data_IF_055504202234
#
_entry.id   IF_055504202234
#
_cell.length_a   1.000
_cell.length_b   1.000
_cell.length_c   1.000
_cell.angle_alpha   90.00
_cell.angle_beta   90.00
_cell.angle_gamma   90.00
#
_symmetry.space_group_name_H-M   'P 1'
#
loop_
_entity.id
_entity.type
_entity.pdbx_description
1 polymer ?
#
# COMPACT_ATOMS: atom_id res chain seq x y z
N UNK A 1 13.02 -2.08 29.84
CA UNK A 1 11.90 -3.36 30.09
C UNK A 1 11.37 -3.27 31.17
N UNK A 2 10.75 -2.31 31.45
CA UNK A 2 9.85 -2.40 32.62
C UNK A 2 8.22 -2.31 31.94
N UNK A 3 8.10 -1.60 30.85
CA UNK A 3 6.66 -1.68 29.86
C UNK A 3 6.90 -2.91 29.14
N UNK A 4 7.70 -3.93 28.72
CA UNK A 4 7.84 -4.78 28.20
C UNK A 4 8.47 -5.47 28.56
N UNK A 5 7.44 -7.09 28.34
CA UNK A 5 7.61 -8.43 29.36
C UNK A 5 9.18 -9.15 28.34
N UNK A 6 9.47 -9.08 27.11
CA UNK A 6 10.35 -9.39 26.23
C UNK A 6 11.04 -8.39 25.25
N UNK A 7 12.09 -8.57 25.06
CA UNK A 7 12.22 -8.07 23.32
C UNK A 7 11.56 -8.11 22.66
N UNK A 8 11.00 -9.51 21.95
CA UNK A 8 10.09 -9.63 21.27
C UNK A 8 8.68 -8.85 21.30
N UNK A 9 7.96 -8.31 22.15
CA UNK A 9 7.25 -7.76 22.84
C UNK A 9 7.44 -6.21 21.85
N UNK A 10 8.55 -5.79 22.12
CA UNK A 10 8.85 -4.06 22.23
C UNK A 10 9.15 -4.22 20.71
N UNK A 11 9.49 -5.03 19.70
CA UNK A 11 9.42 -5.52 18.21
C UNK A 11 8.46 -5.53 17.85
N UNK A 12 7.32 -6.02 18.17
CA UNK A 12 5.93 -6.39 17.66
C UNK A 12 5.05 -5.05 17.75
N UNK A 13 5.36 -4.51 19.05
CA UNK A 13 4.67 -2.94 19.14
C UNK A 13 5.04 -1.99 17.97
N UNK A 14 6.51 -2.07 17.95
CA UNK A 14 7.03 -1.08 16.64
C UNK A 14 6.70 -1.26 15.61
N UNK A 15 6.66 -2.90 15.11
CA UNK A 15 6.10 -3.21 14.04
C UNK A 15 4.70 -2.93 13.70
N UNK A 16 3.62 -2.77 14.99
CA UNK A 16 2.30 -2.44 14.74
C UNK A 16 2.17 -0.61 14.49
N UNK A 17 2.87 -0.28 15.36
CA UNK A 17 3.17 1.30 15.28
C UNK A 17 3.50 1.78 13.42
N UNK A 18 4.09 1.36 13.02
CA UNK A 18 4.89 1.58 11.72
C UNK A 18 3.53 1.35 10.47
N UNK A 19 3.27 0.15 10.79
CA UNK A 19 2.41 -0.72 10.07
C UNK A 19 1.04 0.64 9.90
N UNK A 20 0.62 1.07 10.97
CA UNK A 20 -0.53 1.97 11.46
C UNK A 20 -0.32 3.19 11.03
N UNK A 21 1.36 3.91 11.05
CA UNK A 21 1.60 4.99 10.25
C UNK A 21 1.28 4.72 8.72
N UNK A 22 2.09 3.81 8.45
CA UNK A 22 1.83 3.46 6.72
C UNK A 22 0.42 3.71 6.32
N UNK A 23 -0.34 3.41 6.97
CA UNK A 23 -1.85 3.30 6.73
C UNK A 23 -2.54 5.14 6.91
N UNK A 24 -2.11 5.37 7.96
CA UNK A 24 -2.24 6.60 8.48
C UNK A 24 -1.91 7.67 6.90
N UNK A 25 -0.62 7.03 6.49
CA UNK A 25 0.20 8.17 5.78
C UNK A 25 -1.05 7.82 4.11
N UNK A 26 -1.41 6.82 3.99
CA UNK A 26 -1.99 6.57 2.94
C UNK A 26 -3.08 6.75 2.69
N UNK A 27 -3.95 6.75 3.58
CA UNK A 27 -5.64 7.16 3.76
C UNK A 27 -5.46 8.62 3.25
N UNK A 28 -4.35 9.21 4.14
CA UNK A 28 -4.60 10.66 3.80
C UNK A 28 -4.09 11.46 2.27
N UNK A 29 -3.67 10.29 1.27
CA UNK A 29 -3.73 10.88 -0.55
C UNK A 29 -5.08 10.59 -0.60
N UNK A 30 -6.29 10.11 0.07
CA UNK A 30 -7.40 9.37 -0.92
C UNK A 30 -8.16 11.13 -0.59
N UNK A 31 -8.95 11.60 -1.89
CA UNK A 31 -9.58 12.83 -1.98
C UNK A 31 -10.87 12.49 -2.15
N UNK A 32 -12.14 13.12 -2.07
CA UNK A 32 -13.66 12.99 -1.98
C UNK A 32 -14.08 12.79 -2.93
N UNK A 33 -13.42 13.22 -4.53
CA UNK A 33 -13.65 13.14 -6.02
C UNK A 33 -13.05 12.24 -6.18
N UNK A 34 -11.97 11.06 -5.41
CA UNK A 34 -11.98 9.83 -6.34
C UNK A 34 -12.71 9.19 -6.49
N UNK A 35 -13.02 8.23 -7.86
CA UNK A 35 -13.18 7.29 -7.88
C UNK A 35 -12.50 6.12 -7.67
N UNK A 36 -13.61 4.35 -7.59
CA UNK A 36 -12.60 3.50 -6.95
C UNK A 36 -11.32 2.99 -7.69
N UNK A 37 -11.15 3.72 -9.37
CA UNK A 37 -10.18 2.93 -9.66
C UNK A 37 -8.74 4.38 -9.30
N UNK A 38 -9.01 5.47 -8.71
CA UNK A 38 -8.28 6.48 -8.77
C UNK A 38 -7.85 6.24 -6.84
N UNK A 39 -8.60 5.64 -6.63
CA UNK A 39 -8.52 4.86 -4.84
C UNK A 39 -7.08 3.93 -4.71
N UNK A 40 -7.58 2.82 -5.64
CA UNK A 40 -6.70 1.49 -6.02
C UNK A 40 -5.69 2.52 -6.14
N UNK A 41 -5.47 3.20 -7.50
CA UNK A 41 -4.58 3.32 -7.47
C UNK A 41 -3.13 3.81 -6.53
N UNK A 42 -3.80 4.89 -5.88
CA UNK A 42 -3.54 6.20 -4.82
C UNK A 42 -3.09 5.08 -3.56
N UNK A 43 -3.67 4.20 -3.43
CA UNK A 43 -3.72 2.83 -2.18
C UNK A 43 -2.08 2.36 -2.93
N UNK A 44 -2.30 2.19 -3.31
CA UNK A 44 -1.45 1.11 -4.47
C UNK A 44 0.40 2.01 -4.22
N UNK A 45 0.04 2.96 -5.21
CA UNK A 45 1.41 4.32 -5.28
C UNK A 45 1.66 4.38 -3.80
N UNK A 46 0.53 5.01 -2.82
CA UNK A 46 1.05 5.49 -1.65
C UNK A 46 2.24 4.71 -0.67
N UNK A 47 1.52 3.43 -0.64
CA UNK A 47 2.52 2.28 0.11
C UNK A 47 3.86 2.18 -0.63
N UNK A 48 3.67 2.24 -1.98
CA UNK A 48 5.40 1.96 -2.55
C UNK A 48 6.15 3.06 -1.98
N UNK A 49 5.71 4.59 -2.66
CA UNK A 49 6.11 5.81 -1.93
C UNK A 49 6.25 5.82 -0.48
N UNK A 50 5.57 5.28 -0.09
CA UNK A 50 6.06 5.48 1.55
C UNK A 50 6.93 4.40 1.58
N UNK A 51 7.47 3.47 1.08
CA UNK A 51 8.11 2.40 1.39
C UNK A 51 9.83 3.22 1.06
N UNK A 52 9.02 3.88 -0.07
CA UNK A 52 10.50 4.85 -1.19
C UNK A 52 11.31 5.79 -0.17
N UNK A 53 10.19 6.88 0.75
CA UNK A 53 10.67 7.95 1.36
C UNK A 53 11.28 7.63 2.71
N UNK A 54 10.74 6.33 3.47
CA UNK A 54 10.66 5.83 4.78
C UNK A 54 12.08 4.51 4.76
N UNK A 55 12.89 4.67 3.64
CA UNK A 55 13.66 3.29 3.58
C UNK A 55 14.69 3.58 4.48
N UNK A 56 15.47 4.35 4.81
CA UNK A 56 16.05 5.08 5.92
C UNK A 56 16.01 5.01 7.40
N UNK A 57 14.76 4.74 7.24
CA UNK A 57 14.31 4.68 8.75
C UNK A 57 13.01 3.79 9.41
N UNK A 58 12.02 3.86 9.05
CA UNK A 58 10.71 2.97 8.98
C UNK A 58 10.62 1.74 8.17
N UNK A 59 10.83 1.37 6.53
CA UNK A 59 10.43 0.68 5.80
C UNK A 59 11.31 -0.61 5.98
N UNK A 60 12.53 -0.48 6.58
CA UNK A 60 13.49 -1.13 6.54
C UNK A 60 12.69 -2.52 7.37
N UNK A 61 11.62 -2.31 8.48
CA UNK A 61 10.90 -3.23 9.15
C UNK A 61 10.13 -3.90 8.83
N UNK A 62 9.91 -3.91 6.93
CA UNK A 62 8.89 -4.99 6.36
C UNK A 62 9.85 -5.78 5.97
N UNK A 63 11.54 -5.85 5.96
CA UNK A 63 12.14 -6.65 5.84
C UNK A 63 12.72 -7.92 6.72
N UNK A 64 12.66 -6.87 7.70
CA UNK A 64 12.70 -7.95 9.31
C UNK A 64 11.78 -8.75 9.43
N UNK A 65 10.52 -8.19 9.45
CA UNK A 65 9.18 -8.73 9.46
C UNK A 65 9.34 -9.83 8.78
N UNK A 66 9.36 -10.11 7.58
CA UNK A 66 9.56 -11.19 6.21
C UNK A 66 10.44 -11.83 6.97
N UNK A 67 11.47 -11.35 7.26
CA UNK A 67 12.82 -12.61 7.72
C UNK A 67 12.32 -12.93 8.86
N UNK A 68 11.66 -12.45 9.93
CA UNK A 68 10.93 -13.17 11.12
C UNK A 68 10.24 -14.28 11.19
N UNK A 69 9.08 -13.94 10.02
CA UNK A 69 7.80 -14.42 10.14
C UNK A 69 8.29 -16.28 9.36
N UNK A 70 9.39 -16.22 9.25
CA UNK A 70 9.71 -17.57 8.48
C UNK A 70 10.67 -18.41 9.97
N UNK A 71 10.43 -17.69 10.98
CA UNK A 71 11.45 -18.50 12.32
C UNK A 71 10.86 -18.77 13.82
N UNK A 72 9.91 -17.07 13.67
CA UNK A 72 9.00 -17.67 14.56
C UNK A 72 7.55 -17.01 14.68
N UNK A 73 6.49 -18.14 15.09
CA UNK A 73 5.35 -18.15 14.98
C UNK A 73 4.20 -16.85 15.23
N UNK A 74 4.83 -15.87 16.53
CA UNK A 74 4.44 -14.87 16.72
C UNK A 74 4.68 -13.60 15.78
N UNK A 75 5.64 -13.72 15.02
CA UNK A 75 6.24 -13.09 13.99
C UNK A 75 5.27 -13.27 12.62
N UNK A 76 5.23 -14.66 12.07
CA UNK A 76 4.18 -15.09 10.85
C UNK A 76 2.95 -14.39 11.20
N UNK A 77 2.32 -14.68 12.55
CA UNK A 77 1.28 -13.93 12.69
C UNK A 77 0.77 -13.08 12.33
N UNK A 78 1.48 -11.92 12.89
CA UNK A 78 2.04 -11.00 12.73
C UNK A 78 1.84 -10.36 11.23
N UNK A 79 3.23 -11.00 10.47
CA UNK A 79 2.81 -10.42 9.20
C UNK A 79 1.63 -11.11 8.13
N UNK A 80 1.09 -12.61 8.78
CA UNK A 80 -0.37 -12.76 7.68
C UNK A 80 -1.54 -11.62 8.20
N UNK A 81 -1.54 -11.22 9.73
CA UNK A 81 -2.40 -9.80 9.74
C UNK A 81 -2.39 -9.05 9.13
N UNK A 82 -1.26 -8.43 9.08
CA UNK A 82 -0.63 -7.18 8.00
C UNK A 82 -1.37 -7.78 6.62
N UNK A 83 -1.15 -8.83 6.32
CA UNK A 83 -1.27 -9.06 4.83
C UNK A 83 -2.93 -9.19 4.44
N UNK A 84 -3.51 -9.83 5.43
CA UNK A 84 -4.95 -9.94 5.82
C UNK A 84 -5.63 -8.34 5.40
N UNK A 85 -5.39 -7.57 6.22
CA UNK A 85 -5.42 -6.13 6.30
C UNK A 85 -5.41 -5.68 4.89
N UNK A 86 -4.30 -5.79 4.40
CA UNK A 86 -3.90 -5.05 3.10
C UNK A 86 -5.09 -5.51 1.77
N UNK A 87 -5.48 -6.90 1.73
CA UNK A 87 -6.36 -7.66 1.24
C UNK A 87 -7.40 -7.00 1.45
N UNK A 88 -7.88 -7.14 3.00
CA UNK A 88 -9.28 -6.19 2.72
C UNK A 88 -9.68 -4.72 2.55
N UNK A 89 -9.33 -4.09 2.73
CA UNK A 89 -8.64 -2.82 1.76
C UNK A 89 -8.58 -2.58 0.48
N UNK A 90 -7.69 -3.50 -0.24
CA UNK A 90 -8.33 -3.95 -1.61
C UNK A 90 -8.92 -4.67 -2.00
N UNK A 91 -10.00 -5.44 -1.81
CA UNK A 91 -11.30 -6.14 -1.51
C UNK A 91 -12.37 -5.23 -1.88
N UNK A 92 -12.19 -3.95 -1.09
CA UNK A 92 -13.31 -2.86 -1.20
C UNK A 92 -13.00 -1.71 -1.81
N UNK A 93 -12.32 -1.21 -2.63
CA UNK A 93 -11.90 -0.91 -3.59
C UNK A 93 -11.96 -1.38 -5.28
N UNK A 94 -11.69 -2.40 -4.99
CA UNK A 94 -12.32 -3.98 -6.20
C UNK A 94 -13.82 -3.63 -6.28
N UNK A 95 -14.60 -4.02 -5.09
CA UNK A 95 -16.15 -4.00 -5.29
C UNK A 95 -16.54 -2.77 -5.54
N UNK A 96 -15.90 -1.66 -4.80
CA UNK A 96 -16.25 -0.09 -5.40
C UNK A 96 -16.39 0.24 -7.02
N UNK A 97 -15.12 -0.12 -7.22
CA UNK A 97 -14.98 0.02 -9.04
C UNK A 97 -16.13 -0.84 -9.72
N UNK A 98 -16.18 -2.18 -9.56
CA UNK A 98 -17.32 -3.24 -10.00
C UNK A 98 -18.57 -2.51 -9.68
N UNK A 99 -18.89 -1.58 -8.77
CA UNK A 99 -20.21 -1.14 -8.21
C UNK A 99 -20.39 0.08 -9.59
N UNK A 100 -18.94 0.82 -9.57
CA UNK A 100 -19.19 1.97 -10.41
C UNK A 100 -19.15 1.80 -11.45
N UNK A 101 -19.07 0.62 -12.22
CA UNK A 101 -18.59 0.24 -13.92
C UNK A 101 -17.49 0.15 -14.41
N UNK A 102 -16.73 0.45 -13.17
CA UNK A 102 -15.20 1.02 -13.60
C UNK A 102 -14.01 -0.14 -13.85
N UNK A 103 -14.53 -1.32 -13.05
CA UNK A 103 -13.75 -2.42 -13.23
C UNK A 103 -14.04 -3.78 -13.84
N UNK A 104 -12.96 -4.17 -15.18
CA UNK A 104 -13.63 -5.38 -15.74
C UNK A 104 -12.66 -6.37 -15.60
N UNK A 105 -12.91 -7.35 -14.90
CA UNK A 105 -12.19 -8.56 -14.59
C UNK A 105 -12.64 -9.77 -14.41
N UNK A 106 -12.10 -11.14 -14.56
CA UNK A 106 -13.04 -12.11 -14.77
C UNK A 106 -12.93 -13.35 -13.77
N UNK A 107 -12.60 -12.90 -12.70
CA UNK A 107 -12.13 -13.53 -11.08
C UNK A 107 -12.97 -12.77 -10.16
N UNK A 108 -13.15 -14.04 -9.10
CA UNK A 108 -13.19 -12.94 -7.69
C UNK A 108 -12.76 -11.91 -7.10
N UNK A 109 -13.21 -10.52 -6.39
CA UNK A 109 -12.33 -9.06 -6.04
C UNK A 109 -11.41 -9.71 -4.83
N UNK A 110 -11.89 -11.21 -4.28
CA UNK A 110 -10.99 -11.52 -3.13
C UNK A 110 -9.49 -11.95 -3.88
N UNK A 111 -9.57 -13.16 -4.92
CA UNK A 111 -8.67 -13.47 -5.61
C UNK A 111 -7.90 -12.23 -6.31
N UNK A 112 -8.60 -11.45 -6.81
CA UNK A 112 -7.57 -10.31 -7.57
C UNK A 112 -6.56 -9.56 -6.37
N UNK A 113 -7.60 -9.02 -4.90
CA UNK A 113 -6.80 -8.57 -3.87
C UNK A 113 -5.50 -9.07 -3.39
N UNK A 114 -5.99 -10.81 -3.74
CA UNK A 114 -4.62 -11.22 -2.90
C UNK A 114 -3.50 -11.03 -3.65
N UNK A 115 -3.79 -11.07 -5.56
CA UNK A 115 -2.66 -11.11 -6.38
C UNK A 115 -1.96 -9.76 -5.87
N UNK A 116 -2.67 -8.43 -6.23
CA UNK A 116 -2.53 -7.10 -6.01
C UNK A 116 -1.52 -7.15 -4.76
N UNK A 117 -2.24 -7.52 -3.60
CA UNK A 117 -1.33 -7.48 -2.40
C UNK A 117 0.01 -7.92 -2.48
N UNK A 118 0.25 -9.58 -3.11
CA UNK A 118 1.32 -9.83 -2.76
C UNK A 118 2.46 -9.02 -3.49
N UNK A 119 1.91 -8.27 -5.30
CA UNK A 119 2.26 -7.98 -6.16
C UNK A 119 2.96 -6.13 -5.39
N UNK A 120 2.09 -6.07 -4.74
CA UNK A 120 2.39 -4.91 -3.84
C UNK A 120 3.17 -4.62 -2.52
N UNK A 121 3.49 -5.67 -2.07
CA UNK A 121 4.13 -6.24 -0.75
C UNK A 121 5.41 -6.22 -1.55
N UNK A 122 5.74 -6.92 -2.72
CA UNK A 122 6.91 -7.08 -3.15
C UNK A 122 7.50 -5.67 -3.89
N UNK A 123 6.92 -5.13 -4.51
CA UNK A 123 7.03 -4.05 -4.88
C UNK A 123 7.73 -2.67 -3.14
N UNK A 124 6.93 -2.95 -2.48
CA UNK A 124 7.60 -2.10 -1.23
C UNK A 124 9.10 -2.50 -0.62
N UNK A 125 8.81 -3.98 -0.75
CA UNK A 125 10.41 -4.80 -0.45
C UNK A 125 11.83 -4.26 -1.24
N UNK A 126 11.13 -4.10 -2.80
CA UNK A 126 11.95 -3.52 -3.57
C UNK A 126 12.57 -2.08 -3.56
N UNK A 127 11.62 -1.50 -3.26
CA UNK A 127 11.60 0.32 -2.92
C UNK A 127 12.64 0.42 -1.63
N UNK A 128 12.28 0.07 -0.60
CA UNK A 128 13.01 -0.07 0.26
C UNK A 128 14.17 -0.41 0.40
N UNK A 129 14.87 -1.77 -0.49
CA UNK A 129 15.86 -2.32 -0.91
C UNK A 129 17.13 -1.60 -1.93
N UNK A 130 16.27 -1.33 -2.98
CA UNK A 130 17.28 -0.99 -3.76
C UNK A 130 18.16 -0.18 -3.80
N UNK A 131 19.52 -0.52 -4.24
CA UNK A 131 20.49 0.10 -4.08
C UNK A 131 20.38 1.37 -4.66
N UNK A 132 19.87 1.98 -6.07
CA UNK A 132 19.53 3.15 -6.60
C UNK A 132 17.64 2.85 -6.21
N UNK A 133 17.39 4.04 -5.95
CA UNK A 133 16.08 4.38 -5.58
C UNK A 133 15.47 4.78 -7.05
N UNK A 134 14.20 4.02 -7.13
CA UNK A 134 13.51 3.78 -8.26
C UNK A 134 12.92 5.59 -8.02
N UNK A 135 12.94 5.99 -9.35
CA UNK A 135 12.02 7.41 -9.70
C UNK A 135 10.58 7.09 -9.37
N UNK A 136 9.94 8.46 -8.62
CA UNK A 136 8.62 8.19 -8.26
C UNK A 136 7.87 8.11 -9.43
N UNK A 137 8.25 8.92 -10.57
CA UNK A 137 7.37 9.08 -11.92
C UNK A 137 7.13 6.86 -12.31
N UNK A 138 8.28 6.53 -12.03
CA UNK A 138 8.42 5.07 -12.71
C UNK A 138 7.64 4.55 -11.93
N UNK A 139 7.59 4.44 -10.39
CA UNK A 139 6.86 3.81 -9.50
C UNK A 139 5.65 4.07 -9.94
N UNK A 140 4.87 5.52 -10.46
CA UNK A 140 3.50 5.75 -10.60
C UNK A 140 2.85 4.78 -11.79
N UNK A 141 4.30 4.44 -13.16
CA UNK A 141 3.65 4.08 -14.13
C UNK A 141 3.61 2.74 -14.17
N UNK A 142 4.36 2.16 -13.02
CA UNK A 142 4.03 0.61 -13.04
C UNK A 142 2.98 0.16 -12.25
N UNK A 143 2.54 1.13 -11.50
CA UNK A 143 1.54 0.78 -10.63
C UNK A 143 0.17 1.20 -11.43
N UNK A 144 0.22 1.96 -12.66
CA UNK A 144 -0.91 2.27 -13.38
C UNK A 144 -0.96 0.86 -14.21
N UNK A 145 0.08 0.49 -14.64
CA UNK A 145 -0.20 -1.03 -15.60
C UNK A 145 -0.17 -2.10 -14.79
N UNK A 146 -0.39 -2.22 -13.40
CA UNK A 146 -0.64 -3.35 -12.49
C UNK A 146 -1.81 -2.88 -12.22
N UNK A 147 -2.34 -2.14 -12.35
CA UNK A 147 -4.16 -1.76 -11.50
C UNK A 147 -4.31 -2.00 -12.86
N UNK A 148 -4.15 -1.74 -14.35
CA UNK A 148 -5.03 -1.57 -15.41
C UNK A 148 -4.90 -2.92 -15.96
N UNK A 149 -3.90 -3.84 -15.92
CA UNK A 149 -3.51 -5.50 -16.05
C UNK A 149 -4.53 -5.89 -14.97
N UNK A 150 -5.26 -5.69 -13.81
CA UNK A 150 -5.64 -6.27 -12.61
C UNK A 150 -7.07 -5.63 -12.66
N UNK A 151 -7.60 -5.19 -13.44
CA UNK A 151 -8.82 -4.07 -13.10
C UNK A 151 -9.56 -4.23 -14.87
N UNK A 152 -8.35 -3.94 -15.94
CA UNK A 152 -8.91 -3.24 -16.88
C UNK A 152 -9.08 -1.58 -17.27
N UNK A 153 -9.05 -0.92 -15.46
CA UNK A 153 -9.43 0.74 -15.61
C UNK A 153 -8.24 1.51 -16.15
N UNK A 154 -8.33 2.29 -16.73
CA UNK A 154 -7.28 3.42 -17.31
C UNK A 154 -7.31 4.72 -16.71
N UNK A 155 -6.32 5.28 -16.20
CA UNK A 155 -6.02 6.86 -15.57
C UNK A 155 -5.96 7.82 -16.41
N UNK A 156 -7.03 8.02 -17.22
CA UNK A 156 -7.17 9.32 -17.79
C UNK A 156 -6.88 10.85 -17.06
N UNK A 157 -6.81 10.68 -15.83
CA UNK A 157 -6.57 11.77 -15.60
C UNK A 157 -5.00 12.72 -16.09
N UNK A 158 -5.22 13.93 -15.65
CA UNK A 158 -3.67 15.04 -16.17
C UNK A 158 -3.19 15.07 -14.85
N UNK A 159 -1.60 14.59 -14.96
CA UNK A 159 -0.86 14.96 -13.51
C UNK A 159 -1.02 13.72 -12.82
N UNK A 160 0.05 13.84 -12.20
CA UNK A 160 0.28 12.51 -10.92
C UNK A 160 -0.92 12.08 -10.28
N UNK A 161 -1.01 10.59 -9.94
CA UNK A 161 -1.69 10.06 -8.82
C UNK A 161 -1.53 11.29 -7.62
N UNK A 162 -0.88 11.44 -6.87
CA UNK A 162 -0.42 12.08 -5.77
C UNK A 162 -0.79 13.52 -5.50
N UNK A 163 -0.77 14.46 -6.56
CA UNK A 163 -0.49 15.50 -6.50
C UNK A 163 -2.19 15.94 -6.13
N UNK A 164 -2.23 16.54 -5.04
CA UNK A 164 -3.36 17.06 -4.34
C UNK A 164 -3.76 17.93 -4.92
N UNK A 165 -5.23 18.18 -5.61
CA UNK A 165 -5.87 19.30 -6.09
C UNK A 165 -5.26 20.18 -5.96
N UNK A 166 -5.08 21.59 -6.58
CA UNK A 166 -4.88 22.90 -6.16
C UNK A 166 -6.44 22.93 -5.86
N UNK A 167 -6.38 23.38 -4.59
CA UNK A 167 -8.06 24.07 -3.95
C UNK A 167 -8.47 25.39 -4.63
N UNK A 168 -8.56 25.55 -5.84
CA UNK A 168 -9.15 26.95 -5.90
C UNK A 168 -9.41 27.25 -5.23
N UNK A 169 -9.50 28.85 -4.64
CA UNK A 169 -9.88 30.02 -3.68
C UNK A 169 -10.72 29.97 -2.95
N UNK A 170 -9.60 30.43 -1.68
CA UNK A 170 -10.35 31.22 -0.49
C UNK A 170 -9.46 32.16 -0.34
N UNK A 171 -9.66 33.58 -1.34
CA UNK A 171 -9.05 34.48 -0.82
C UNK A 171 -9.94 34.92 -0.28
N UNK A 172 -8.99 35.58 0.67
CA UNK A 172 -9.57 36.90 2.01
C UNK A 172 -9.32 37.93 1.45
#
# INVERSE_FOLDING_TARGET
MYHFVSKNDLVEELIKTIIAHNHETVAALMDAEDDAGRRLLKHCLGNVIWALNCRKDEAQILILLYYFSCREKKFSELFERMMMGGRERLVEHLLAGRREGLFIFRGEPAAVAAALQDNLFGAMLYATSAEKAPSEAGLENKMKLLVSSFTGWLDNRPGSALSRGKRSGFKN
#
